data_IF_116598635365
#
_entry.id   IF_116598635365
#
_cell.length_a   1.000
_cell.length_b   1.000
_cell.length_c   1.000
_cell.angle_alpha   90.00
_cell.angle_beta   90.00
_cell.angle_gamma   90.00
#
_symmetry.space_group_name_H-M   'P 1'
#
loop_
_entity.id
_entity.type
_entity.pdbx_description
1 polymer ?
#
# COMPACT_ATOMS: atom_id res chain seq x y z
N UNK A 1 11.89 -0.87 -6.51
CA UNK A 1 11.79 0.33 -7.90
C UNK A 1 11.15 1.91 -7.33
N UNK A 2 11.83 2.71 -8.30
CA UNK A 2 11.01 3.87 -7.60
C UNK A 2 9.81 4.39 -7.88
N UNK A 3 9.15 5.50 -7.81
CA UNK A 3 7.74 5.84 -8.31
C UNK A 3 8.09 6.11 -10.10
N UNK A 4 9.00 6.54 -10.45
CA UNK A 4 9.06 6.58 -12.10
C UNK A 4 8.88 4.61 -12.70
N UNK A 5 9.73 3.89 -12.09
CA UNK A 5 10.16 2.51 -12.24
C UNK A 5 8.25 2.01 -12.63
N UNK A 6 7.88 2.16 -11.30
CA UNK A 6 6.23 1.46 -10.84
C UNK A 6 5.46 2.22 -11.93
N UNK A 7 5.44 3.21 -12.32
CA UNK A 7 4.69 4.27 -13.26
C UNK A 7 4.30 3.22 -14.58
N UNK A 8 5.77 2.41 -15.06
CA UNK A 8 6.29 2.15 -15.72
C UNK A 8 5.51 0.63 -15.91
N UNK A 9 5.44 0.21 -15.17
CA UNK A 9 5.05 -1.10 -14.31
C UNK A 9 3.87 -1.39 -14.69
N UNK A 10 3.49 -0.33 -14.10
CA UNK A 10 1.51 0.07 -13.96
C UNK A 10 1.23 -0.07 -15.77
N UNK A 11 1.94 0.61 -16.22
CA UNK A 11 1.41 0.97 -17.47
C UNK A 11 1.39 -0.06 -18.81
N UNK A 12 2.74 -1.12 -18.20
CA UNK A 12 2.88 -2.67 -18.70
C UNK A 12 1.29 -3.58 -18.19
N UNK A 13 1.56 -3.59 -17.31
CA UNK A 13 0.47 -4.51 -16.78
C UNK A 13 -0.68 -3.93 -17.33
N UNK A 14 -1.52 -2.70 -17.29
CA UNK A 14 -2.70 -2.57 -17.49
C UNK A 14 -2.42 -2.58 -19.05
N UNK A 15 -1.90 -2.43 -20.10
CA UNK A 15 -1.95 -3.33 -21.36
C UNK A 15 -1.81 -4.66 -21.17
N UNK A 16 -1.26 -5.27 -20.26
CA UNK A 16 -1.46 -6.69 -20.41
C UNK A 16 -2.47 -7.34 -19.68
N UNK A 17 -3.15 -6.67 -18.63
CA UNK A 17 -4.66 -6.94 -18.41
C UNK A 17 -5.25 -6.60 -19.56
N UNK A 18 -5.46 -5.67 -19.77
CA UNK A 18 -6.94 -5.33 -21.05
C UNK A 18 -6.34 -6.06 -22.14
N UNK A 19 -5.58 -6.55 -22.57
CA UNK A 19 -5.04 -7.56 -23.84
C UNK A 19 -5.76 -8.97 -23.17
N UNK A 20 -5.16 -9.72 -21.99
CA UNK A 20 -5.63 -10.97 -22.01
C UNK A 20 -6.88 -10.57 -20.95
N UNK A 21 -7.55 -9.62 -20.73
CA UNK A 21 -8.70 -9.78 -19.94
C UNK A 21 -8.38 -10.22 -18.71
N UNK A 22 -7.69 -9.71 -17.77
CA UNK A 22 -7.04 -10.16 -16.61
C UNK A 22 -7.53 -8.79 -15.45
N UNK A 23 -7.51 -8.76 -14.42
CA UNK A 23 -7.52 -8.13 -12.89
C UNK A 23 -6.34 -7.93 -12.28
N UNK A 24 -6.49 -6.90 -12.78
CA UNK A 24 -5.04 -6.60 -11.05
C UNK A 24 -5.28 -5.53 -10.26
N UNK A 25 -4.61 -5.29 -9.32
CA UNK A 25 -5.00 -4.26 -8.14
C UNK A 25 -3.91 -3.13 -7.61
N UNK A 26 -4.07 -2.46 -6.98
CA UNK A 26 -3.51 -1.21 -6.60
C UNK A 26 -3.90 -1.88 -5.18
N UNK A 27 -3.06 -1.49 -4.15
CA UNK A 27 -3.08 -0.98 -2.97
C UNK A 27 -2.11 0.26 -2.18
N UNK A 28 -2.95 1.22 -1.42
CA UNK A 28 -2.07 2.03 -1.33
C UNK A 28 -1.64 2.20 0.45
N UNK A 29 -0.85 2.40 0.68
CA UNK A 29 -0.36 1.95 2.64
C UNK A 29 0.57 3.36 2.59
N UNK A 30 -0.23 3.96 3.92
CA UNK A 30 0.03 4.91 4.57
C UNK A 30 0.57 4.46 6.50
N UNK A 31 1.64 4.65 6.46
CA UNK A 31 2.11 4.71 7.70
C UNK A 31 1.84 5.78 8.77
N UNK A 32 0.33 4.82 9.72
CA UNK A 32 -0.51 5.90 10.37
C UNK A 32 0.55 6.93 11.61
N UNK A 33 -0.04 8.20 11.26
CA UNK A 33 0.67 9.11 12.99
C UNK A 33 2.21 9.48 12.10
N UNK A 34 2.75 8.96 10.99
CA UNK A 34 4.51 9.01 10.78
C UNK A 34 5.30 10.72 11.24
N UNK A 35 4.15 12.02 10.94
CA UNK A 35 4.88 12.59 11.41
C UNK A 35 5.27 13.13 12.94
N UNK A 36 3.76 12.03 14.01
CA UNK A 36 4.25 11.93 15.26
C UNK A 36 5.51 11.12 15.61
N UNK A 37 5.84 10.31 14.93
CA UNK A 37 6.90 9.41 14.98
C UNK A 37 8.37 10.38 14.90
N UNK A 38 8.35 11.12 13.68
CA UNK A 38 9.39 11.75 13.44
C UNK A 38 9.63 13.39 14.52
N UNK A 39 8.53 13.41 15.13
CA UNK A 39 8.55 14.67 16.25
C UNK A 39 9.25 14.21 17.34
N UNK A 40 8.75 12.72 17.87
CA UNK A 40 9.03 12.34 19.22
C UNK A 40 9.81 11.99 18.93
N UNK A 41 10.59 11.00 17.95
CA UNK A 41 11.39 10.19 18.32
C UNK A 41 13.18 10.55 17.18
N UNK A 42 12.42 11.94 16.31
CA UNK A 42 13.57 12.15 15.25
C UNK A 42 13.53 11.16 13.98
N UNK A 43 14.08 12.28 12.67
CA UNK A 43 13.98 11.66 11.38
C UNK A 43 15.02 10.11 11.45
N UNK A 44 15.74 10.00 12.07
CA UNK A 44 16.59 8.78 11.63
C UNK A 44 15.36 7.79 12.04
N UNK A 45 15.06 7.92 12.98
CA UNK A 45 14.00 6.55 13.73
C UNK A 45 12.62 6.75 12.75
N UNK A 46 12.97 7.60 12.52
CA UNK A 46 11.32 7.66 11.02
C UNK A 46 12.30 7.01 10.09
N UNK A 47 13.26 7.35 9.31
CA UNK A 47 13.96 6.76 8.36
C UNK A 47 14.19 4.71 8.88
N UNK A 48 14.14 4.68 9.96
CA UNK A 48 14.26 2.78 10.14
C UNK A 48 12.75 2.39 10.35
N UNK A 49 11.77 3.18 10.44
CA UNK A 49 10.39 2.67 10.37
C UNK A 49 9.66 2.65 9.06
N UNK A 50 10.37 3.33 8.03
CA UNK A 50 9.94 3.54 6.61
C UNK A 50 10.97 2.29 5.66
N UNK A 51 11.78 1.97 6.18
CA UNK A 51 12.88 0.38 5.75
C UNK A 51 12.09 -0.23 6.47
N UNK A 52 11.82 -0.55 7.54
CA UNK A 52 11.48 -1.65 8.50
C UNK A 52 9.95 -2.08 7.48
N UNK A 53 8.81 -0.98 7.45
CA UNK A 53 7.69 -1.30 6.46
C UNK A 53 7.77 -1.67 5.29
N UNK A 54 8.95 -1.32 4.43
CA UNK A 54 9.06 -1.20 3.37
C UNK A 54 9.46 -3.13 3.03
N UNK A 55 10.81 -3.39 4.05
CA UNK A 55 11.18 -4.44 3.87
C UNK A 55 9.74 -5.86 4.37
N UNK A 56 9.09 -4.94 5.22
CA UNK A 56 7.81 -6.22 5.52
C UNK A 56 6.93 -6.63 4.19
N UNK A 57 6.63 -5.52 3.51
CA UNK A 57 5.59 -5.55 2.66
C UNK A 57 6.34 -6.33 1.66
N UNK A 58 7.53 -5.92 0.94
CA UNK A 58 8.13 -6.70 0.36
C UNK A 58 8.18 -8.72 0.42
N UNK A 59 8.31 -8.83 1.68
CA UNK A 59 9.18 -10.59 2.29
C UNK A 59 7.11 -10.88 2.15
N UNK A 60 6.06 -10.76 1.84
CA UNK A 60 4.88 -10.72 1.65
C UNK A 60 4.19 -10.38 0.57
N UNK A 61 5.17 -9.58 -0.59
CA UNK A 61 4.95 -9.82 -2.10
C UNK A 61 4.99 -11.54 -2.61
N UNK A 62 4.23 -11.48 -3.44
CA UNK A 62 4.80 -12.28 -4.76
C UNK A 62 5.56 -11.98 -5.89
N UNK A 63 6.41 -13.44 -6.30
CA UNK A 63 7.25 -13.05 -7.09
C UNK A 63 6.69 -11.83 -8.52
N UNK A 64 5.56 -11.56 -8.69
CA UNK A 64 5.43 -10.69 -10.01
C UNK A 64 4.50 -9.55 -9.06
N UNK A 65 4.85 -9.44 -8.02
CA UNK A 65 3.91 -8.22 -7.28
C UNK A 65 5.06 -6.86 -7.33
N UNK A 66 4.80 -5.72 -7.42
CA UNK A 66 5.57 -4.69 -6.82
C UNK A 66 5.33 -3.59 -5.77
N UNK A 67 6.30 -3.00 -5.92
CA UNK A 67 5.53 -1.96 -4.64
C UNK A 67 6.80 -1.13 -4.82
N UNK A 68 6.11 0.44 -4.60
CA UNK A 68 7.30 1.86 -4.45
C UNK A 68 7.02 2.66 -3.85
N UNK A 69 8.15 3.30 -3.02
CA UNK A 69 7.66 4.78 -2.33
C UNK A 69 6.84 5.29 -3.05
N UNK A 70 5.85 5.74 -3.11
CA UNK A 70 4.81 7.03 -3.46
C UNK A 70 5.12 8.22 -3.07
N UNK A 71 4.77 8.31 -2.21
CA UNK A 71 5.33 9.91 -1.45
C UNK A 71 6.16 9.82 -0.27
N UNK A 72 6.00 10.81 0.83
CA UNK A 72 6.94 10.66 2.08
C UNK A 72 6.74 9.20 2.73
N UNK A 73 5.41 8.75 2.99
CA UNK A 73 5.33 7.65 3.86
C UNK A 73 4.49 6.97 3.61
N UNK A 74 4.27 6.67 2.23
CA UNK A 74 3.37 6.47 1.41
C UNK A 74 4.09 4.94 0.79
N UNK A 75 3.37 4.11 0.14
CA UNK A 75 3.42 3.35 -0.82
C UNK A 75 2.65 2.62 -1.19
N UNK A 76 2.72 2.51 -2.98
CA UNK A 76 1.75 1.59 -3.35
C UNK A 76 2.02 0.23 -4.11
N UNK A 77 1.49 -0.87 -3.69
CA UNK A 77 1.66 -1.98 -4.83
C UNK A 77 0.87 -2.10 -5.68
N UNK A 78 1.30 -3.11 -6.27
CA UNK A 78 0.65 -3.65 -7.09
C UNK A 78 0.53 -5.15 -7.66
N UNK A 79 -0.47 -5.26 -8.10
CA UNK A 79 -1.03 -7.53 -7.34
C UNK A 79 -1.41 -7.14 -8.94
N UNK A 80 -0.27 -8.22 -10.09
CA UNK A 80 -1.31 -8.57 -10.84
C UNK A 80 -1.65 -9.84 -10.90
N UNK A 81 -2.81 -10.55 -11.90
CA UNK A 81 -3.60 -11.33 -12.04
C UNK A 81 -4.72 -11.56 -10.25
N UNK A 82 -4.74 -10.10 -10.25
CA UNK A 82 -5.50 -10.57 -8.65
C UNK A 82 -7.11 -9.81 -8.67
N UNK A 83 -7.91 -10.57 -8.04
CA UNK A 83 -8.96 -9.53 -8.15
C UNK A 83 -9.26 -9.15 -6.68
N UNK A 84 -10.41 -8.47 -6.20
CA UNK A 84 -10.59 -7.20 -5.37
C UNK A 84 -10.42 -8.26 -3.73
N UNK A 85 -11.39 -8.97 -4.09
CA UNK A 85 -11.31 -10.00 -2.53
C UNK A 85 -9.79 -10.66 -2.20
N UNK A 86 -9.16 -11.06 -3.11
CA UNK A 86 -7.36 -11.15 -3.02
C UNK A 86 -6.17 -10.17 -2.37
N UNK A 87 -7.02 -8.94 -3.40
CA UNK A 87 -6.11 -7.97 -2.88
C UNK A 87 -6.28 -7.52 -1.44
N UNK A 88 -7.85 -7.30 -0.96
CA UNK A 88 -7.85 -7.34 0.15
C UNK A 88 -7.44 -8.54 1.30
N UNK A 89 -7.27 -9.91 0.97
CA UNK A 89 -6.48 -10.49 1.93
C UNK A 89 -5.14 -10.09 2.12
N UNK A 90 -4.37 -9.47 0.75
CA UNK A 90 -3.05 -9.27 0.95
C UNK A 90 -2.81 -7.63 1.37
N UNK A 91 -3.83 -7.40 1.73
CA UNK A 91 -4.08 -5.91 2.17
C UNK A 91 -3.76 -5.85 3.80
N UNK A 92 -4.30 -6.63 3.90
CA UNK A 92 -4.83 -7.27 5.55
C UNK A 92 -3.63 -7.97 6.33
N UNK A 93 -3.07 -8.97 5.38
CA UNK A 93 -1.70 -9.48 5.78
C UNK A 93 -0.66 -8.52 6.14
N UNK A 94 -0.74 -7.13 5.06
CA UNK A 94 0.86 -6.18 5.00
C UNK A 94 -0.28 -5.51 7.18
N UNK A 95 -1.04 -4.83 7.09
CA UNK A 95 -2.08 -4.87 7.93
C UNK A 95 -1.26 -5.42 9.57
N UNK A 96 -1.92 -6.74 9.27
CA UNK A 96 -1.49 -7.21 10.58
C UNK A 96 0.09 -7.65 10.67
N UNK A 97 1.03 -7.90 9.97
CA UNK A 97 2.28 -7.69 10.21
C UNK A 97 2.84 -6.70 10.47
N UNK A 98 2.76 -6.03 9.84
CA UNK A 98 3.13 -4.06 10.37
C UNK A 98 2.49 -4.08 12.04
N UNK A 99 1.61 -3.99 12.28
CA UNK A 99 0.97 -3.83 13.74
C UNK A 99 1.78 -4.99 14.33
N UNK A 100 2.29 -6.32 13.89
CA UNK A 100 3.02 -6.89 15.04
C UNK A 100 4.37 -6.71 14.95
N UNK A 101 5.26 -5.50 14.18
CA UNK A 101 6.05 -5.69 14.73
C UNK A 101 6.69 -5.28 15.31
N UNK A 102 8.07 -5.41 16.18
CA UNK A 102 8.83 -4.97 17.33
C UNK A 102 10.23 -4.10 16.69
N UNK A 103 9.55 -2.95 16.34
CA UNK A 103 10.69 -2.05 15.85
C UNK A 103 11.64 -1.46 17.09
N UNK A 104 12.76 -1.60 17.22
CA UNK A 104 13.75 -0.90 18.36
C UNK A 104 14.41 0.01 17.43
N UNK A 105 14.40 0.98 18.67
CA UNK A 105 15.11 2.32 18.24
C UNK A 105 15.79 2.99 19.66
N UNK A 106 17.14 3.07 19.95
CA UNK A 106 17.73 3.49 20.73
C UNK A 106 17.22 2.57 22.34
N UNK A 107 16.63 1.48 21.93
CA UNK A 107 16.15 0.48 22.92
C UNK A 107 15.01 1.02 23.23
N UNK A 108 14.52 1.31 22.36
CA UNK A 108 12.56 1.80 23.03
C UNK A 108 11.86 1.54 21.78
N UNK A 109 10.91 0.85 22.19
CA UNK A 109 10.02 -0.34 20.86
C UNK A 109 9.00 0.91 20.39
N UNK A 110 8.77 1.29 19.37
CA UNK A 110 7.97 1.89 18.34
C UNK A 110 6.81 1.48 17.97
N UNK A 111 5.71 1.41 18.28
CA UNK A 111 4.32 0.71 18.13
C UNK A 111 4.35 1.30 16.33
N UNK A 112 3.88 0.59 15.17
CA UNK A 112 4.04 1.15 14.31
C UNK A 112 2.20 0.75 13.42
N UNK A 113 1.58 1.12 13.11
CA UNK A 113 0.26 0.43 12.23
C UNK A 113 0.64 1.31 10.69
N UNK A 114 -0.55 0.88 9.70
CA UNK A 114 -1.04 1.40 8.39
C UNK A 114 -2.23 1.15 8.19
N UNK A 115 -2.56 2.37 7.07
CA UNK A 115 -3.86 2.56 6.73
C UNK A 115 -3.84 2.33 5.47
N UNK A 116 -4.74 1.61 4.86
CA UNK A 116 -4.82 0.86 3.57
C UNK A 116 -5.67 1.48 2.32
N UNK A 117 -5.70 1.54 1.29
CA UNK A 117 -6.80 1.37 0.34
C UNK A 117 -6.29 0.81 -1.01
N UNK A 118 -7.81 0.08 -1.32
CA UNK A 118 -7.66 -1.21 -2.30
C UNK A 118 -8.14 -0.60 -3.44
N UNK A 119 -7.98 -0.73 -4.48
CA UNK A 119 -8.96 -0.84 -5.78
C UNK A 119 -8.55 -1.95 -7.09
N UNK A 120 -8.98 -1.91 -7.91
CA UNK A 120 -8.97 -3.02 -8.86
C UNK A 120 -9.08 -1.92 -9.95
N UNK A 121 -8.10 -2.38 -11.00
CA UNK A 121 -8.05 -1.77 -12.25
C UNK A 121 -9.09 -1.89 -13.18
N UNK A 122 -9.94 -1.09 -13.42
CA UNK A 122 -10.71 -0.59 -14.13
C UNK A 122 -10.32 0.41 -15.74
N UNK A 123 -10.61 -0.45 -16.72
CA UNK A 123 -10.10 -0.41 -18.11
C UNK A 123 -10.80 0.54 -18.82
N UNK A 124 -12.41 0.89 -18.12
CA UNK A 124 -13.08 2.14 -18.55
C UNK A 124 -12.50 3.71 -17.92
N UNK A 125 -12.25 3.11 -16.47
CA UNK A 125 -12.02 4.45 -15.89
C UNK A 125 -10.56 4.93 -15.83
N UNK A 126 -9.40 3.81 -16.08
CA UNK A 126 -8.23 4.17 -16.35
C UNK A 126 -7.13 4.06 -15.30
N UNK A 127 -5.98 4.01 -15.55
CA UNK A 127 -5.00 3.93 -14.44
C UNK A 127 -4.81 4.96 -13.33
N UNK A 128 -5.18 5.87 -13.73
CA UNK A 128 -5.40 7.69 -12.81
C UNK A 128 -6.49 7.34 -11.89
N UNK A 129 -7.80 7.05 -12.65
CA UNK A 129 -8.96 7.37 -11.87
C UNK A 129 -8.79 5.84 -10.79
N UNK A 130 -7.99 4.45 -11.39
CA UNK A 130 -7.89 3.73 -10.60
C UNK A 130 -7.32 3.51 -9.39
N UNK A 131 -6.10 4.41 -9.48
CA UNK A 131 -5.52 4.37 -8.28
C UNK A 131 -6.07 5.71 -7.77
N UNK A 132 -6.60 6.86 -8.16
CA UNK A 132 -7.41 7.42 -7.16
C UNK A 132 -8.61 6.80 -6.15
N UNK A 133 -9.44 5.85 -6.78
CA UNK A 133 -9.96 5.14 -5.71
C UNK A 133 -9.82 4.53 -4.90
N UNK A 134 -8.06 3.92 -4.66
CA UNK A 134 -7.51 3.68 -3.73
C UNK A 134 -7.20 4.44 -2.50
N UNK A 135 -6.85 5.91 -3.31
CA UNK A 135 -6.05 6.85 -2.08
C UNK A 135 -7.43 7.50 -1.52
N UNK A 136 -8.58 7.25 -2.43
CA UNK A 136 -9.95 7.90 -2.04
C UNK A 136 -10.06 6.67 -0.32
N UNK A 137 -10.51 5.48 -0.81
CA UNK A 137 -10.24 4.85 0.25
C UNK A 137 -9.46 4.70 1.48
N UNK A 138 -8.26 4.81 0.98
CA UNK A 138 -7.25 4.94 1.88
C UNK A 138 -7.29 6.15 3.16
N UNK A 139 -8.06 7.78 2.37
CA UNK A 139 -8.33 8.85 2.84
C UNK A 139 -9.51 8.24 4.17
N UNK A 140 -10.64 7.35 3.84
CA UNK A 140 -11.36 7.00 4.20
C UNK A 140 -11.34 6.20 5.49
N UNK A 141 -10.06 5.33 5.75
CA UNK A 141 -9.62 4.66 6.49
C UNK A 141 -9.23 5.50 7.40
N UNK A 142 -8.14 6.15 7.25
CA UNK A 142 -7.79 7.65 8.17
C UNK A 142 -8.82 8.39 8.48
N UNK A 143 -9.64 8.27 8.42
CA UNK A 143 -10.67 9.35 9.08
C UNK A 143 -11.72 8.79 10.03
N UNK A 144 -11.74 7.10 9.60
CA UNK A 144 -12.46 6.25 10.65
C UNK A 144 -11.89 5.57 11.04
N UNK A 145 -10.67 5.76 11.74
CA UNK A 145 -9.71 5.30 13.13
C UNK A 145 -8.52 4.95 12.79
N UNK A 146 -7.84 4.93 11.72
CA UNK A 146 -6.85 4.24 11.19
C UNK A 146 -6.91 2.74 11.42
N UNK A 147 -5.65 2.04 10.93
CA UNK A 147 -5.16 0.85 10.79
C UNK A 147 -6.06 -0.03 10.85
N UNK A 148 -6.38 -0.01 9.51
CA UNK A 148 -7.54 -0.64 8.72
C UNK A 148 -7.22 -0.88 7.31
N UNK A 149 -7.89 -1.62 6.61
CA UNK A 149 -8.03 -1.94 5.17
C UNK A 149 -9.48 -1.31 4.83
N UNK A 150 -9.62 -0.48 3.79
CA UNK A 150 -10.71 -0.38 3.48
C UNK A 150 -10.79 -0.20 1.94
N UNK A 151 -11.81 -1.02 1.04
CA UNK A 151 -12.04 -1.81 -0.34
C UNK A 151 -12.45 -0.61 -0.91
N UNK A 152 -12.35 0.41 -2.37
CA UNK A 152 -12.63 1.43 -2.64
C UNK A 152 -14.55 0.63 -3.12
N UNK A 153 -15.39 1.61 -3.00
CA UNK A 153 -16.82 1.91 -2.36
C UNK A 153 -17.16 1.20 -3.73
N UNK A 154 -17.26 1.80 -4.92
CA UNK A 154 -17.57 1.58 -6.41
C UNK A 154 -17.39 0.05 -6.49
N UNK A 155 -16.67 -1.02 -5.98
CA UNK A 155 -16.27 -1.86 -6.45
C UNK A 155 -16.00 -2.77 -5.21
N UNK A 156 -16.66 -3.07 -3.88
CA UNK A 156 -16.52 -3.43 -2.63
C UNK A 156 -18.24 -4.13 -3.05
N UNK A 157 -18.71 -5.21 -4.21
CA UNK A 157 -19.96 -5.72 -4.13
C UNK A 157 -19.43 -7.18 -4.65
#
# INVERSE_FOLDING_TARGET
PNRRDLREKIQQEAHRATRMNRNFCFIFIDIDKFKNINDTYGHQCGDEVLKTVASTIRQLLRKYDFVARWGGEEFLAVLPETEIHGAKIVAERFRQSIESLHIKYTDIEIPVTVTLGVSQFDGELGIGKSIQLADEALYDGKMNGRNQVVVAATQNK
#
